data_IF_576841927326
#
_entry.id   IF_576841927326
#
_cell.length_a   1.000
_cell.length_b   1.000
_cell.length_c   1.000
_cell.angle_alpha   90.00
_cell.angle_beta   90.00
_cell.angle_gamma   90.00
#
_symmetry.space_group_name_H-M   'P 1'
#
loop_
_entity.id
_entity.type
_entity.pdbx_description
1 polymer ?
#
# COMPACT_ATOMS: atom_id res chain seq x y z
N UNK A 1 -12.37 16.64 -11.01
CA UNK A 1 -11.67 17.23 -9.95
C UNK A 1 -9.90 16.92 -9.40
N UNK A 2 -10.05 17.54 -9.01
CA UNK A 2 -8.58 17.35 -7.99
C UNK A 2 -8.50 16.75 -6.42
N UNK A 3 -8.59 15.08 -6.38
CA UNK A 3 -8.48 14.85 -5.07
C UNK A 3 -7.64 15.12 -4.25
N UNK A 4 -7.13 15.57 -2.73
CA UNK A 4 -5.97 15.35 -2.06
C UNK A 4 -5.98 14.81 -0.99
N UNK A 5 -5.04 13.98 -0.24
CA UNK A 5 -5.24 12.44 0.35
C UNK A 5 -4.25 12.83 1.49
N UNK A 6 -4.28 12.82 2.54
CA UNK A 6 -2.85 12.88 3.50
C UNK A 6 -2.78 10.97 3.18
N UNK A 7 -1.71 10.69 3.28
CA UNK A 7 -0.90 9.22 3.06
C UNK A 7 0.06 9.23 4.39
N UNK A 8 -0.04 8.03 4.82
CA UNK A 8 1.54 8.08 5.99
C UNK A 8 2.19 6.69 5.67
N UNK A 9 3.59 6.60 5.08
CA UNK A 9 4.11 5.16 5.01
C UNK A 9 5.32 5.41 5.95
N UNK A 10 5.31 3.92 6.63
CA UNK A 10 6.00 3.41 7.43
C UNK A 10 7.22 2.51 7.12
N UNK A 11 8.91 3.55 7.39
CA UNK A 11 9.85 2.66 6.85
C UNK A 11 10.95 2.44 7.96
N UNK A 12 12.19 2.30 7.77
CA UNK A 12 13.30 2.38 8.20
C UNK A 12 13.75 4.21 8.19
N UNK A 13 14.64 4.85 9.22
CA UNK A 13 15.22 5.63 9.39
C UNK A 13 16.04 6.26 8.38
N UNK A 14 16.93 4.79 7.79
CA UNK A 14 18.15 4.46 6.46
C UNK A 14 16.88 5.03 4.99
N UNK A 15 15.87 4.54 5.31
CA UNK A 15 14.96 4.63 3.93
C UNK A 15 13.86 5.71 3.84
N UNK A 16 13.71 6.14 5.07
CA UNK A 16 13.06 7.73 5.11
C UNK A 16 14.24 8.69 4.52
N UNK A 17 15.59 8.83 5.17
CA UNK A 17 16.42 9.78 5.00
C UNK A 17 16.77 9.60 3.25
N UNK A 18 16.75 8.51 2.69
CA UNK A 18 16.87 8.09 1.16
C UNK A 18 15.81 8.75 0.59
N UNK A 19 14.33 8.31 0.84
CA UNK A 19 13.05 8.74 0.16
C UNK A 19 13.10 10.41 0.33
N UNK A 20 13.49 11.21 1.15
CA UNK A 20 13.84 12.53 1.53
C UNK A 20 14.58 13.56 0.30
N UNK A 21 15.72 12.77 0.42
CA UNK A 21 16.97 13.12 -0.64
C UNK A 21 16.52 12.54 -1.98
N UNK A 22 16.00 11.49 -2.70
CA UNK A 22 15.64 11.11 -3.73
C UNK A 22 14.46 10.45 -4.17
N UNK A 23 13.27 10.67 -3.94
CA UNK A 23 11.86 10.63 -3.65
C UNK A 23 11.95 8.51 -3.28
N UNK A 24 10.14 7.88 -3.32
CA UNK A 24 9.85 6.80 -3.43
C UNK A 24 10.29 6.01 -4.56
N UNK A 25 10.51 4.67 -4.17
CA UNK A 25 11.23 3.84 -4.89
C UNK A 25 9.77 2.83 -4.80
N UNK A 26 9.56 2.49 -6.11
CA UNK A 26 7.92 1.45 -6.76
C UNK A 26 8.27 0.65 -5.64
N UNK A 27 7.28 -0.49 -5.21
CA UNK A 27 7.21 -1.42 -5.07
C UNK A 27 6.64 -2.47 -6.00
N UNK A 28 6.93 -3.69 -6.95
CA UNK A 28 6.52 -4.04 -7.98
C UNK A 28 6.20 -5.82 -7.87
N UNK A 29 5.14 -6.00 -8.59
CA UNK A 29 4.84 -7.48 -8.90
C UNK A 29 3.40 -7.76 -8.67
N UNK A 30 2.94 -8.91 -9.03
CA UNK A 30 1.44 -9.39 -8.88
C UNK A 30 1.14 -9.18 -7.66
N UNK A 31 2.27 -9.79 -6.79
CA UNK A 31 1.48 -10.08 -5.31
C UNK A 31 0.89 -8.47 -4.33
N UNK A 32 1.71 -7.43 -5.52
CA UNK A 32 1.51 -6.04 -4.54
C UNK A 32 -0.70 -5.95 -4.35
N UNK A 33 -0.69 -5.20 -3.45
CA UNK A 33 -2.33 -5.11 -3.04
C UNK A 33 -3.22 -4.73 -4.18
N UNK A 34 -2.79 -3.61 -4.65
CA UNK A 34 -2.83 -2.51 -5.65
C UNK A 34 -2.27 -2.34 -6.62
N UNK A 35 -1.44 -3.18 -6.87
CA UNK A 35 -0.29 -2.67 -8.12
C UNK A 35 0.85 -2.33 -7.85
N UNK A 36 1.77 -2.04 -8.67
CA UNK A 36 2.75 -1.47 -8.15
C UNK A 36 2.32 0.08 -8.11
N UNK A 37 3.42 0.73 -7.16
CA UNK A 37 3.07 1.96 -6.61
C UNK A 37 4.19 2.02 -4.90
N UNK A 38 4.21 2.98 -4.52
CA UNK A 38 3.94 3.50 -3.32
C UNK A 38 3.25 3.72 -2.46
N UNK A 39 3.03 2.53 -1.16
CA UNK A 39 1.81 2.10 -0.32
C UNK A 39 1.76 3.68 0.73
N UNK A 40 0.55 3.94 1.57
CA UNK A 40 0.32 5.00 2.11
C UNK A 40 -0.91 4.33 2.87
N UNK A 41 -0.87 4.27 4.24
CA UNK A 41 -2.26 4.61 5.05
C UNK A 41 -2.52 5.78 5.18
N UNK A 42 -4.17 5.77 5.07
CA UNK A 42 -4.82 6.96 4.78
C UNK A 42 -6.07 6.90 5.85
N UNK A 43 -7.00 8.05 5.99
CA UNK A 43 -7.85 8.36 6.32
C UNK A 43 -8.55 7.22 6.08
N UNK A 44 -9.78 6.03 6.91
CA UNK A 44 -10.79 5.56 6.28
C UNK A 44 -11.50 4.73 6.77
N UNK A 45 -11.44 3.11 6.91
CA UNK A 45 -12.27 2.29 8.02
C UNK A 45 -11.70 2.88 9.35
N UNK A 46 -10.21 3.09 9.59
CA UNK A 46 -9.51 3.19 10.95
C UNK A 46 -8.88 5.02 10.50
N UNK A 47 -9.54 5.85 11.49
CA UNK A 47 -9.92 6.72 11.71
C UNK A 47 -7.58 7.41 11.97
N UNK A 48 -7.16 6.40 12.16
CA UNK A 48 -5.61 6.97 13.06
C UNK A 48 -4.18 5.93 11.81
N UNK A 49 -4.21 6.55 10.54
CA UNK A 49 -3.34 5.85 9.46
C UNK A 49 -1.82 6.25 9.60
N UNK A 50 -1.32 7.10 10.75
CA UNK A 50 -0.05 7.34 11.15
C UNK A 50 0.27 6.19 12.89
N UNK A 51 -0.71 5.58 13.52
CA UNK A 51 -0.44 4.53 13.66
C UNK A 51 -0.31 3.37 13.46
N UNK A 52 -1.10 3.33 12.56
CA UNK A 52 -0.97 2.13 11.47
C UNK A 52 0.25 1.51 10.63
N UNK A 53 0.72 3.45 10.24
CA UNK A 53 2.08 2.96 9.23
C UNK A 53 2.97 2.45 10.59
N UNK A 54 3.24 3.13 11.34
CA UNK A 54 3.97 2.92 12.50
C UNK A 54 4.00 1.08 12.85
N UNK A 55 2.89 0.59 13.33
CA UNK A 55 2.59 -0.28 13.52
C UNK A 55 2.76 -1.58 11.96
N UNK A 56 2.97 -0.76 11.22
CA UNK A 56 3.55 -1.69 10.02
C UNK A 56 5.26 -2.05 9.50
N UNK A 57 5.57 -0.48 9.97
CA UNK A 57 7.14 -0.62 10.47
C UNK A 57 7.58 -1.65 10.93
N UNK A 58 7.43 -1.55 12.51
CA UNK A 58 7.49 -2.55 13.49
C UNK A 58 7.18 -3.60 12.86
N UNK A 59 6.24 -4.08 12.29
CA UNK A 59 5.80 -5.33 12.20
C UNK A 59 6.58 -5.75 11.02
N UNK A 60 6.85 -5.15 9.86
CA UNK A 60 8.11 -5.92 8.62
C UNK A 60 9.23 -5.65 8.98
N UNK A 61 10.28 -4.94 10.24
CA UNK A 61 11.23 -4.58 10.56
C UNK A 61 11.80 -6.29 11.01
N UNK A 62 10.57 -7.33 11.19
CA UNK A 62 10.95 -8.52 12.09
C UNK A 62 11.46 -9.86 11.20
N UNK A 63 12.50 -10.27 10.54
CA UNK A 63 12.89 -10.78 10.25
C UNK A 63 12.96 -12.39 10.56
N UNK A 64 12.06 -12.87 9.83
CA UNK A 64 11.51 -14.48 10.27
C UNK A 64 12.69 -15.56 9.71
N UNK A 65 13.37 -15.38 9.25
CA UNK A 65 14.65 -16.35 9.27
C UNK A 65 15.64 -16.23 10.20
N UNK A 66 16.07 -15.15 10.27
CA UNK A 66 17.09 -14.60 11.18
C UNK A 66 16.88 -14.61 12.36
N UNK A 67 15.46 -14.14 12.64
CA UNK A 67 14.79 -13.92 14.26
C UNK A 67 15.66 -12.54 15.18
N UNK A 68 15.55 -11.95 14.14
CA UNK A 68 16.07 -10.61 14.87
C UNK A 68 15.66 -9.12 14.04
N UNK A 69 15.30 -8.35 14.40
CA UNK A 69 15.00 -7.40 13.34
C UNK A 69 15.66 -6.48 12.28
N UNK A 70 15.77 -5.89 11.13
CA UNK A 70 16.24 -5.65 10.31
C UNK A 70 16.97 -4.29 10.26
N UNK A 71 16.09 -3.70 11.61
CA UNK A 71 16.44 -2.30 11.63
C UNK A 71 15.89 -2.23 13.39
N UNK A 72 16.45 -1.31 14.21
CA UNK A 72 15.70 -1.07 14.96
C UNK A 72 15.14 0.24 15.18
N UNK A 73 15.30 1.03 14.51
CA UNK A 73 14.66 2.46 14.48
C UNK A 73 13.99 2.93 13.40
N UNK A 74 12.95 2.92 13.38
CA UNK A 74 11.63 3.05 12.34
C UNK A 74 11.07 4.56 12.53
N UNK A 75 10.61 4.93 11.15
CA UNK A 75 10.17 6.40 11.29
C UNK A 75 8.54 6.37 10.36
N UNK A 76 8.12 7.19 10.73
CA UNK A 76 6.80 7.59 9.74
C UNK A 76 6.85 8.65 8.85
N UNK A 77 6.97 8.51 7.54
CA UNK A 77 6.84 9.57 7.05
C UNK A 77 5.27 10.29 6.67
N UNK A 78 4.26 11.43 5.92
CA UNK A 78 3.51 11.81 5.61
C UNK A 78 3.67 12.36 4.63
N UNK A 79 2.69 12.16 3.49
CA UNK A 79 2.88 12.86 2.27
C UNK A 79 1.26 13.70 2.03
N UNK A 80 1.22 14.95 1.29
CA UNK A 80 0.21 14.94 0.67
C UNK A 80 0.07 14.35 -0.78
N UNK A 81 -1.25 13.65 -0.86
CA UNK A 81 -1.29 12.58 -2.31
C UNK A 81 -2.67 13.10 -3.21
N UNK A 82 -1.74 14.05 -4.25
CA UNK A 82 -2.77 14.94 -5.34
C UNK A 82 -2.84 14.01 -6.73
N UNK A 83 -3.99 13.99 -6.78
CA UNK A 83 -4.52 13.29 -7.95
C UNK A 83 -5.86 13.74 -8.63
N UNK A 84 -5.75 13.60 -9.88
CA UNK A 84 -7.09 14.15 -11.01
C UNK A 84 -7.75 12.48 -10.43
N UNK A 85 -9.10 12.98 -10.08
CA UNK A 85 -10.07 11.94 -10.36
C UNK A 85 -9.96 10.89 -11.08
N UNK A 86 -10.12 11.48 -12.34
CA UNK A 86 -10.16 10.44 -13.28
C UNK A 86 -9.20 9.61 -13.25
N UNK A 87 -7.98 9.25 -12.88
CA UNK A 87 -6.80 8.91 -12.23
C UNK A 87 -6.79 8.04 -11.11
N UNK A 88 -8.05 8.09 -10.12
CA UNK A 88 -8.07 7.83 -9.22
C UNK A 88 -9.23 6.78 -8.98
N UNK A 89 -8.82 5.44 -8.44
CA UNK A 89 -9.56 4.28 -8.65
C UNK A 89 -9.93 4.27 -7.37
N UNK A 90 -11.01 4.33 -6.46
CA UNK A 90 -11.44 3.96 -5.18
C UNK A 90 -12.41 2.67 -4.91
N UNK A 91 -11.78 1.43 -4.74
CA UNK A 91 -12.23 0.09 -4.80
C UNK A 91 -13.03 0.14 -3.18
N UNK A 92 -13.10 1.05 -3.08
CA UNK A 92 -14.04 1.30 -1.71
C UNK A 92 -15.54 1.76 -2.10
N UNK A 93 -15.54 2.16 -3.30
CA UNK A 93 -16.31 2.99 -3.68
C UNK A 93 -17.42 1.69 -4.61
N UNK A 94 -18.97 1.97 -4.87
CA UNK A 94 -19.84 1.24 -5.82
C UNK A 94 -19.27 1.43 -7.03
N UNK A 95 -18.97 2.30 -8.04
CA UNK A 95 -18.05 3.08 -8.94
C UNK A 95 -16.75 2.09 -9.40
N UNK A 96 -15.93 2.05 -8.63
CA UNK A 96 -14.59 1.28 -8.27
C UNK A 96 -14.82 0.00 -8.43
N UNK A 97 -15.83 -0.70 -7.91
CA UNK A 97 -15.86 -2.15 -7.98
C UNK A 97 -16.17 -2.98 -9.65
N UNK A 98 -17.40 -1.68 -9.71
CA UNK A 98 -17.55 -2.11 -11.17
C UNK A 98 -16.60 -1.62 -11.92
N UNK A 99 -15.77 -0.72 -11.61
CA UNK A 99 -14.56 -0.82 -13.06
C UNK A 99 -13.84 -1.82 -12.77
N UNK A 100 -13.83 -2.67 -11.56
CA UNK A 100 -12.77 -3.64 -11.17
C UNK A 100 -13.32 -4.91 -11.88
N UNK A 101 -14.56 -5.38 -11.75
CA UNK A 101 -15.46 -6.23 -12.13
C UNK A 101 -15.42 -6.33 -13.86
N UNK A 102 -15.39 -5.33 -14.14
CA UNK A 102 -15.33 -5.24 -15.70
C UNK A 102 -13.54 -5.24 -16.18
N UNK A 103 -12.63 -4.93 -15.27
CA UNK A 103 -11.24 -5.78 -15.59
C UNK A 103 -11.24 -7.20 -15.15
N UNK A 104 -11.91 -7.59 -14.73
CA UNK A 104 -12.27 -9.26 -14.07
C UNK A 104 -12.60 -9.85 -15.39
N UNK A 105 -13.44 -9.62 -16.25
CA UNK A 105 -14.48 -9.84 -17.47
C UNK A 105 -13.30 -9.78 -18.44
N UNK A 106 -12.58 -8.60 -18.52
CA UNK A 106 -11.62 -8.23 -19.55
C UNK A 106 -10.25 -9.10 -19.76
N UNK A 107 -9.79 -9.44 -18.45
CA UNK A 107 -8.90 -10.34 -18.28
C UNK A 107 -8.41 -11.84 -18.27
N UNK A 108 -9.95 -12.51 -18.42
CA UNK A 108 -10.24 -14.02 -17.67
C UNK A 108 -9.60 -14.69 -18.62
N UNK A 109 -9.35 -14.35 -19.60
CA UNK A 109 -8.49 -15.61 -20.78
C UNK A 109 -7.03 -15.11 -19.97
N UNK A 110 -6.21 -14.23 -20.44
CA UNK A 110 -5.50 -13.88 -19.94
C UNK A 110 -4.38 -14.29 -18.59
N UNK A 111 -5.39 -13.98 -17.55
CA UNK A 111 -5.22 -14.78 -16.41
C UNK A 111 -5.46 -16.18 -16.26
N UNK A 112 -6.28 -16.83 -16.54
CA UNK A 112 -6.49 -18.67 -17.24
C UNK A 112 -5.16 -19.04 -17.90
N UNK A 113 -4.66 -18.40 -18.79
CA UNK A 113 -3.30 -19.06 -19.46
C UNK A 113 -1.86 -18.36 -18.75
N UNK A 114 -2.20 -17.52 -18.38
CA UNK A 114 -0.88 -17.27 -17.23
C UNK A 114 -0.71 -18.00 -16.25
N UNK A 115 -1.59 -19.27 -15.86
CA UNK A 115 -1.30 -19.91 -14.97
C UNK A 115 -0.89 -19.39 -13.60
N UNK A 116 -1.06 -18.50 -13.22
CA UNK A 116 -1.18 -17.89 -12.05
C UNK A 116 -2.00 -18.07 -11.00
N UNK A 117 -1.85 -18.83 -9.47
CA UNK A 117 -2.71 -19.00 -8.78
C UNK A 117 -3.75 -17.69 -8.80
N UNK A 118 -5.42 -17.97 -8.78
CA UNK A 118 -6.03 -16.92 -8.83
C UNK A 118 -6.52 -16.10 -7.44
N UNK A 119 -4.97 -16.28 -6.73
CA UNK A 119 -5.02 -15.46 -5.11
C UNK A 119 -4.61 -14.15 -5.57
N UNK A 120 -4.85 -13.34 -4.73
CA UNK A 120 -4.70 -11.61 -4.68
C UNK A 120 -4.45 -11.02 -6.28
N UNK A 121 -5.57 -10.80 -6.98
CA UNK A 121 -5.56 -10.37 -8.12
C UNK A 121 -6.06 -9.11 -8.13
N UNK A 122 -6.02 -8.28 -7.18
CA UNK A 122 -5.91 -6.60 -7.36
C UNK A 122 -4.95 -6.35 -8.28
N UNK A 123 -4.03 -6.77 -7.57
CA UNK A 123 -2.73 -5.99 -8.44
C UNK A 123 -2.38 -6.18 -9.13
N UNK A 124 -2.32 -7.71 -9.57
CA UNK A 124 -2.34 -8.08 -11.00
C UNK A 124 -3.12 -7.20 -12.35
N UNK A 125 -4.59 -7.13 -11.98
CA UNK A 125 -5.53 -6.64 -12.91
C UNK A 125 -5.16 -4.99 -13.13
N UNK A 126 -4.59 -4.33 -12.03
CA UNK A 126 -4.52 -2.80 -12.14
C UNK A 126 -3.59 -2.70 -13.01
N UNK A 127 -2.60 -3.72 -12.61
CA UNK A 127 -0.89 -3.53 -13.47
C UNK A 127 -1.32 -3.87 -15.19
N UNK A 128 -1.71 -4.68 -15.44
CA UNK A 128 -2.75 -5.44 -16.55
C UNK A 128 -3.67 -4.20 -17.02
N UNK A 129 -3.93 -3.44 -16.64
CA UNK A 129 -5.55 -2.40 -16.85
C UNK A 129 -4.37 -1.07 -17.67
N UNK A 130 -3.27 -1.27 -17.13
CA UNK A 130 -2.16 0.09 -16.74
C UNK A 130 -1.07 -0.09 -18.34
N UNK A 131 -0.83 -1.22 -18.42
CA UNK A 131 0.18 -2.26 -19.39
C UNK A 131 -0.40 -1.89 -20.69
N UNK A 132 -2.23 -2.06 -21.05
CA UNK A 132 -2.88 -2.38 -21.82
C UNK A 132 -3.30 -0.87 -22.05
N UNK A 133 -2.77 0.41 -21.14
CA UNK A 133 -3.66 0.96 -21.43
C UNK A 133 -5.40 1.59 -21.44
N UNK A 134 -5.49 0.68 -20.83
CA UNK A 134 -7.35 0.63 -20.83
C UNK A 134 -7.57 1.28 -19.65
N UNK A 135 -7.02 1.95 -18.39
CA UNK A 135 -6.81 2.40 -17.23
C UNK A 135 -5.93 3.77 -17.26
N UNK A 136 -5.86 5.05 -17.39
CA UNK A 136 -4.61 5.46 -16.57
C UNK A 136 -4.89 6.25 -15.37
N UNK A 137 -4.65 4.57 -14.27
CA UNK A 137 -4.30 5.02 -13.24
C UNK A 137 -3.38 5.47 -12.41
N UNK A 138 -3.25 6.51 -11.44
CA UNK A 138 -2.10 6.70 -11.07
C UNK A 138 -2.01 6.71 -9.45
N UNK A 139 -3.81 6.57 -8.74
CA UNK A 139 -3.83 6.19 -7.43
C UNK A 139 -4.73 5.09 -7.37
N UNK A 140 -4.73 4.30 -6.62
CA UNK A 140 -5.96 3.39 -6.03
C UNK A 140 -5.59 2.92 -4.86
N UNK A 141 -6.96 3.25 -4.27
CA UNK A 141 -7.59 2.92 -2.28
C UNK A 141 -7.93 1.81 -2.54
N UNK A 142 -8.24 1.02 -1.18
CA UNK A 142 -8.74 -0.15 -1.02
C UNK A 142 -8.43 -0.20 0.64
N UNK A 143 -9.71 -1.13 0.85
CA UNK A 143 -9.67 -1.56 2.27
C UNK A 143 -9.00 -2.69 2.79
N UNK A 144 -8.15 -3.37 3.39
CA UNK A 144 -7.36 -4.30 3.67
C UNK A 144 -7.35 -4.58 5.10
N UNK A 145 -7.26 -6.50 5.78
CA UNK A 145 -6.84 -6.60 6.98
C UNK A 145 -5.10 -6.59 6.54
N UNK A 146 -4.64 -6.05 7.17
CA UNK A 146 -3.07 -5.69 7.03
C UNK A 146 -2.51 -6.47 8.95
N UNK A 147 -2.09 -7.60 8.63
CA UNK A 147 -1.33 -8.07 10.02
C UNK A 147 -0.34 -7.48 10.44
N UNK A 148 -0.24 -6.26 11.86
CA UNK A 148 0.90 -6.28 12.18
C UNK A 148 1.58 -7.20 13.49
N UNK A 149 2.28 -6.84 14.12
CA UNK A 149 3.28 -7.39 14.88
C UNK A 149 2.26 -8.85 15.76
N UNK A 150 1.09 -8.09 16.68
CA UNK A 150 0.13 -9.34 17.51
C UNK A 150 -0.68 -9.93 16.57
N UNK A 151 -1.22 -9.95 15.39
CA UNK A 151 -1.90 -10.92 14.29
C UNK A 151 -0.51 -11.37 13.74
N UNK A 152 0.35 -11.26 13.84
CA UNK A 152 1.20 -12.07 13.00
C UNK A 152 1.95 -13.21 14.32
N UNK A 153 1.99 -12.43 15.32
CA UNK A 153 2.13 -13.71 16.50
C UNK A 153 1.39 -14.33 16.90
N UNK A 154 0.22 -14.09 17.14
CA UNK A 154 -1.36 -14.84 16.99
C UNK A 154 -1.82 -15.71 15.74
N UNK A 155 -0.76 -15.60 14.77
CA UNK A 155 -1.46 -16.22 13.53
C UNK A 155 -3.10 -16.24 13.54
N UNK A 156 -3.61 -14.30 13.21
CA UNK A 156 -4.56 -14.30 13.02
C UNK A 156 -5.27 -14.05 11.45
N UNK A 157 -6.30 -14.44 10.69
CA UNK A 157 -6.91 -14.26 10.04
C UNK A 157 -8.20 -14.09 9.94
N UNK A 158 -8.75 -12.43 9.49
CA UNK A 158 -9.77 -11.98 9.90
C UNK A 158 -9.86 -11.52 8.41
N UNK A 159 -11.48 -11.74 8.13
CA UNK A 159 -11.95 -11.46 6.91
C UNK A 159 -12.31 -9.99 6.44
N UNK A 160 -12.16 -9.56 8.13
CA UNK A 160 -12.75 -7.66 8.54
C UNK A 160 -11.71 -6.95 8.49
N UNK A 161 -11.56 -6.12 7.50
CA UNK A 161 -10.59 -5.20 7.00
C UNK A 161 -10.31 -3.91 8.32
N UNK A 162 -9.30 -4.07 8.61
CA UNK A 162 -8.57 -3.19 9.49
C UNK A 162 -7.68 -1.76 9.00
N UNK A 163 -7.59 -1.40 7.49
CA UNK A 163 -7.20 -0.70 6.95
C UNK A 163 -7.54 0.14 6.01
N UNK A 164 -7.60 1.22 5.36
CA UNK A 164 -7.65 1.91 4.46
C UNK A 164 -6.23 2.09 4.04
N UNK A 165 -5.82 2.08 2.55
CA UNK A 165 -4.27 1.97 2.11
C UNK A 165 -4.44 2.37 0.57
N UNK A 166 -3.96 3.44 0.14
CA UNK A 166 -4.02 3.22 -1.17
C UNK A 166 -2.35 2.92 -2.38
N UNK A 167 -1.97 3.03 -3.41
CA UNK A 167 -0.91 2.86 -3.88
C UNK A 167 -0.74 4.06 -4.59
N UNK A 168 0.18 4.77 -5.33
CA UNK A 168 0.56 5.47 -5.44
C UNK A 168 1.79 5.18 -6.82
N UNK A 169 1.33 5.29 -8.25
CA UNK A 169 2.25 4.85 -9.16
C UNK A 169 3.22 5.65 -10.06
N UNK A 170 2.50 7.02 -9.93
CA UNK A 170 3.48 8.16 -10.31
C UNK A 170 4.39 9.01 -8.91
N UNK A 171 4.87 8.79 -8.10
CA UNK A 171 4.75 9.43 -6.87
C UNK A 171 5.75 10.58 -7.15
N UNK A 172 6.32 11.03 -8.06
CA UNK A 172 7.00 12.19 -8.35
C UNK A 172 5.87 13.08 -8.89
N UNK A 173 4.69 12.38 -9.70
CA UNK A 173 3.58 13.58 -9.68
C UNK A 173 3.11 13.89 -9.03
N UNK A 174 2.41 12.66 -8.07
CA UNK A 174 1.32 12.90 -7.08
C UNK A 174 1.86 13.34 -5.69
N UNK A 175 2.75 12.82 -4.96
CA UNK A 175 3.52 13.69 -3.81
C UNK A 175 4.10 14.98 -3.50
N UNK A 176 3.62 15.32 -2.72
CA UNK A 176 3.84 16.67 -2.48
C UNK A 176 4.52 16.64 -0.69
N UNK A 177 5.06 17.56 -0.18
CA UNK A 177 5.03 17.32 1.19
C UNK A 177 5.69 16.75 2.26
N UNK A 178 6.56 16.15 1.50
CA UNK A 178 6.84 14.60 1.93
C UNK A 178 8.03 14.83 3.23
N UNK A 179 7.34 14.72 4.42
CA UNK A 179 8.11 15.07 5.65
C UNK A 179 8.00 13.59 6.99
N UNK A 180 9.30 13.45 7.98
CA UNK A 180 8.99 13.16 8.69
C UNK A 180 8.08 13.46 10.30
N UNK A 181 7.22 12.92 10.18
CA UNK A 181 6.17 13.21 11.84
C UNK A 181 6.01 12.14 12.94
N UNK A 182 7.11 10.79 12.78
CA UNK A 182 7.50 10.26 13.92
C UNK A 182 9.06 9.26 13.63
N UNK A 183 9.77 9.63 15.07
CA UNK A 183 11.04 8.69 14.83
C UNK A 183 10.63 8.18 16.03
N UNK A 184 10.93 6.59 16.30
CA UNK A 184 11.38 5.87 17.18
C UNK A 184 12.26 4.49 17.30
N UNK A 185 12.42 4.16 18.49
CA UNK A 185 13.45 2.65 18.42
C UNK A 185 12.00 1.59 18.73
N UNK A 186 12.29 0.69 18.01
CA UNK A 186 11.57 -0.70 18.12
C UNK A 186 12.20 -1.64 19.35
N UNK A 187 11.21 -1.57 20.53
CA UNK A 187 11.17 -2.25 22.09
C UNK A 187 11.36 -3.83 21.19
N UNK A 188 12.29 -4.62 21.43
CA UNK A 188 12.44 -5.54 21.90
C UNK A 188 11.08 -5.99 23.19
N UNK A 189 9.68 -5.84 22.53
CA UNK A 189 8.84 -6.56 23.08
C UNK A 189 8.42 -8.42 22.89
N UNK A 190 8.83 -9.12 24.12
CA UNK A 190 9.12 -10.14 23.72
C UNK A 190 8.00 -10.67 22.70
N UNK A 191 9.08 -11.27 21.95
CA UNK A 191 8.36 -11.89 20.56
C UNK A 191 8.25 -13.84 20.65
#
# INVERSE_FOLDING_TARGET
>A
MLISIEGFHGTSLKSAEAILNSNFQLSFGDKEWLGDGVYFFINGINKKPEEQAEKWAIAQSWNNVTKIYDFNTYCVLKSEIIVEENNFLDLTSEDGIEVFEYLIERFEEKIKESGKKLEYLDGLLINLARGEGILEVDVVKGNFYIKFALERIKRLNLRTNNCTICAVFKPKKNLKEIKITKLGKIKSETI
#
